data_IF_473082018279
#
_entry.id   IF_473082018279
#
_cell.length_a   1.000
_cell.length_b   1.000
_cell.length_c   1.000
_cell.angle_alpha   90.00
_cell.angle_beta   90.00
_cell.angle_gamma   90.00
#
_symmetry.space_group_name_H-M   'P 1'
#
loop_
_entity.id
_entity.type
_entity.pdbx_description
1 polymer ?
#
# COMPACT_ATOMS: atom_id res chain seq x y z
N UNK A 1 15.32 8.77 23.79
CA UNK A 1 13.86 9.12 23.60
C UNK A 1 13.81 10.68 22.74
N UNK A 2 13.98 10.60 21.46
CA UNK A 2 13.73 11.71 20.66
C UNK A 2 12.31 11.01 19.68
N UNK A 3 11.29 12.16 20.10
CA UNK A 3 10.19 12.13 18.88
C UNK A 3 10.75 12.28 18.11
N UNK A 4 10.96 12.19 16.63
CA UNK A 4 11.56 12.57 15.60
C UNK A 4 10.02 12.47 14.83
N UNK A 5 8.49 13.79 15.55
CA UNK A 5 7.42 14.23 14.56
C UNK A 5 8.19 14.90 13.22
N UNK A 6 8.57 13.89 12.16
CA UNK A 6 8.72 14.47 11.08
C UNK A 6 7.24 14.52 9.93
N UNK A 7 6.88 15.13 9.54
CA UNK A 7 6.35 14.60 8.44
C UNK A 7 6.14 14.46 7.17
N UNK A 8 6.76 12.92 6.69
CA UNK A 8 8.23 12.93 5.74
C UNK A 8 7.41 11.55 5.20
N UNK A 9 7.92 11.60 3.61
CA UNK A 9 7.50 10.06 2.89
C UNK A 9 8.32 8.95 3.91
N UNK A 10 7.43 8.20 4.25
CA UNK A 10 7.46 6.99 4.84
C UNK A 10 8.00 6.08 3.19
N UNK A 11 9.36 6.22 2.86
CA UNK A 11 9.66 4.98 2.12
C UNK A 11 9.76 4.01 3.02
N UNK A 12 9.09 2.63 2.50
CA UNK A 12 8.61 1.50 3.53
C UNK A 12 10.40 0.87 3.90
N UNK A 13 10.58 0.45 4.98
CA UNK A 13 11.69 -0.16 5.60
C UNK A 13 12.27 -1.12 4.95
N UNK A 14 11.76 -1.36 3.61
CA UNK A 14 12.08 -2.72 2.61
C UNK A 14 12.74 -1.99 1.48
N UNK A 15 12.62 -0.86 1.40
CA UNK A 15 13.07 0.38 0.08
C UNK A 15 14.66 0.60 0.65
N UNK A 16 14.20 0.92 1.90
CA UNK A 16 15.91 1.03 2.74
C UNK A 16 16.98 0.56 2.59
N UNK A 17 16.33 -0.63 2.95
CA UNK A 17 17.63 -1.92 3.21
C UNK A 17 17.97 -2.42 1.84
N UNK A 18 17.19 -2.29 0.80
CA UNK A 18 17.43 -2.89 -0.31
C UNK A 18 18.62 -1.94 -0.87
N UNK A 19 18.43 -0.58 -0.88
CA UNK A 19 19.29 0.43 -1.93
C UNK A 19 20.56 1.04 -0.91
N UNK A 20 20.32 0.67 0.54
CA UNK A 20 21.09 1.36 1.35
C UNK A 20 21.23 2.72 1.45
N UNK A 21 20.21 3.31 1.95
CA UNK A 21 20.02 4.76 1.52
C UNK A 21 20.16 4.64 3.24
N UNK A 22 21.11 6.07 3.46
CA UNK A 22 20.97 6.10 4.95
C UNK A 22 20.43 8.12 4.98
N UNK A 23 19.64 8.60 5.79
CA UNK A 23 19.14 9.81 5.97
C UNK A 23 20.00 9.93 7.08
N UNK A 24 21.08 10.92 6.70
CA UNK A 24 21.53 11.79 7.78
C UNK A 24 20.95 13.08 8.43
N UNK A 25 20.33 13.07 9.33
CA UNK A 25 19.49 14.38 9.84
C UNK A 25 20.16 15.53 10.67
N UNK A 26 21.45 15.67 10.47
CA UNK A 26 22.60 16.38 10.94
C UNK A 26 22.49 17.99 9.91
N UNK A 27 22.80 19.30 10.34
CA UNK A 27 23.11 19.94 9.25
C UNK A 27 22.55 20.61 8.36
N UNK A 28 23.01 19.33 7.34
CA UNK A 28 23.94 19.57 5.37
C UNK A 28 22.70 18.53 5.45
N UNK A 29 21.70 18.62 5.75
CA UNK A 29 20.28 18.22 4.70
C UNK A 29 20.38 17.61 3.37
N UNK A 30 21.47 16.33 3.53
CA UNK A 30 21.83 15.80 2.26
C UNK A 30 20.64 13.98 2.53
N UNK A 31 20.73 13.21 2.02
CA UNK A 31 20.88 11.84 2.31
C UNK A 31 21.82 11.05 0.95
N UNK A 32 21.85 9.94 1.29
CA UNK A 32 22.83 9.09 0.57
C UNK A 32 22.29 7.36 -0.25
N UNK A 33 23.01 7.20 -0.88
CA UNK A 33 21.76 5.99 -1.85
C UNK A 33 23.39 5.29 -2.04
N UNK A 34 23.24 3.94 -1.83
CA UNK A 34 24.06 2.84 -2.33
C UNK A 34 25.17 2.61 -1.19
N UNK A 35 25.70 0.71 -1.05
CA UNK A 35 26.33 0.80 -0.23
C UNK A 35 27.74 1.23 0.26
N UNK A 36 28.48 1.91 -0.58
CA UNK A 36 29.62 3.04 -0.73
C UNK A 36 29.65 4.21 -0.46
N UNK A 37 28.24 5.22 0.00
CA UNK A 37 28.18 6.69 0.40
C UNK A 37 28.27 7.43 -0.71
N UNK A 38 28.96 6.68 -1.80
CA UNK A 38 29.40 7.70 -2.49
C UNK A 38 28.73 8.58 -3.62
N UNK A 39 27.56 8.50 -3.79
CA UNK A 39 26.80 9.87 -4.24
C UNK A 39 25.71 10.52 -2.92
N UNK A 40 26.24 11.79 -2.94
CA UNK A 40 25.58 12.79 -1.80
C UNK A 40 24.32 13.88 -2.73
N UNK A 41 23.21 13.26 -2.62
CA UNK A 41 22.58 14.54 -3.08
C UNK A 41 22.21 15.65 -1.93
N UNK A 42 22.42 16.70 -2.36
CA UNK A 42 21.84 17.81 -1.63
C UNK A 42 20.70 18.20 -2.26
N UNK A 43 20.19 18.35 -1.13
CA UNK A 43 18.90 19.45 -1.76
C UNK A 43 19.06 21.22 -1.23
N UNK A 44 19.12 21.95 -2.00
CA UNK A 44 18.56 22.95 -1.61
C UNK A 44 17.71 23.15 -0.61
N UNK A 45 16.99 23.01 0.56
CA UNK A 45 16.35 23.68 1.32
C UNK A 45 16.14 25.05 1.13
N UNK A 46 15.64 25.66 0.37
CA UNK A 46 15.28 27.11 0.49
C UNK A 46 14.10 26.69 1.58
N UNK A 47 13.58 27.58 2.46
CA UNK A 47 12.21 27.46 3.38
C UNK A 47 11.21 27.94 2.51
N UNK A 48 11.07 26.49 1.97
CA UNK A 48 9.94 26.24 1.31
C UNK A 48 8.59 26.33 2.63
N UNK A 49 7.83 26.64 3.01
CA UNK A 49 7.22 26.11 3.82
C UNK A 49 6.15 25.17 3.09
N UNK A 50 6.59 23.67 3.41
CA UNK A 50 5.97 22.59 2.72
C UNK A 50 4.57 22.68 3.76
N UNK A 51 3.78 23.13 3.65
CA UNK A 51 2.31 22.95 4.34
C UNK A 51 1.97 21.53 4.59
N UNK A 52 1.86 20.99 5.54
CA UNK A 52 0.97 19.78 6.16
C UNK A 52 0.31 19.79 6.28
N UNK A 53 -1.21 19.51 5.98
CA UNK A 53 -2.18 19.04 6.15
C UNK A 53 -2.63 18.41 7.94
N UNK A 54 -2.55 18.95 8.96
CA UNK A 54 -2.88 18.28 10.01
C UNK A 54 -4.49 18.72 10.69
N UNK A 55 -4.82 17.67 11.56
CA UNK A 55 -6.19 17.51 12.04
C UNK A 55 -7.44 18.89 12.05
N UNK A 56 -8.14 18.75 11.10
CA UNK A 56 -10.16 19.42 11.46
C UNK A 56 -10.82 19.11 12.68
N UNK A 57 -10.43 19.12 14.30
CA UNK A 57 -11.09 17.93 15.13
C UNK A 57 -12.66 18.76 15.16
N UNK A 58 -12.55 20.18 14.87
CA UNK A 58 -13.78 20.73 15.57
C UNK A 58 -15.03 21.59 14.83
N UNK A 59 -14.32 21.85 13.55
CA UNK A 59 -15.69 22.06 12.43
C UNK A 59 -16.39 21.12 11.98
N UNK A 60 -15.96 20.02 11.60
CA UNK A 60 -16.79 19.05 11.07
C UNK A 60 -18.16 18.41 12.17
N UNK A 61 -17.83 18.43 13.12
CA UNK A 61 -18.91 17.92 14.43
C UNK A 61 -20.65 18.55 13.70
N UNK A 62 -20.51 19.25 13.46
CA UNK A 62 -21.78 20.08 12.96
C UNK A 62 -22.69 19.67 10.94
N UNK A 63 -21.32 19.26 10.58
CA UNK A 63 -21.92 18.42 9.46
C UNK A 63 -21.47 16.79 9.44
N UNK A 64 -22.63 16.55 9.63
CA UNK A 64 -22.98 14.89 9.18
C UNK A 64 -22.01 14.17 8.35
N UNK A 65 -20.46 14.13 9.28
CA UNK A 65 -18.99 14.29 8.47
C UNK A 65 -18.64 12.56 9.38
N UNK A 66 -18.63 11.43 8.62
CA UNK A 66 -18.49 10.22 9.74
C UNK A 66 -17.04 10.70 10.52
N UNK A 67 -16.51 10.24 11.72
CA UNK A 67 -15.19 10.74 12.02
C UNK A 67 -14.13 10.28 11.85
N UNK A 68 -14.19 9.43 11.24
CA UNK A 68 -12.78 8.59 9.98
C UNK A 68 -12.11 9.87 8.92
N UNK A 69 -13.44 11.56 8.50
CA UNK A 69 -12.75 12.25 7.97
C UNK A 69 -12.11 13.69 8.47
N UNK A 70 -12.03 12.91 9.99
CA UNK A 70 -11.78 13.73 10.91
C UNK A 70 -9.99 13.36 11.28
N UNK A 71 -9.14 12.32 10.33
CA UNK A 71 -8.46 12.22 10.32
C UNK A 71 -7.36 12.85 9.16
N UNK A 72 -7.70 13.21 8.31
CA UNK A 72 -7.71 14.48 7.19
C UNK A 72 -6.83 15.40 7.72
N UNK A 73 -5.55 15.28 7.46
CA UNK A 73 -4.85 16.40 7.65
C UNK A 73 -4.56 17.79 7.09
N UNK A 74 -5.40 18.78 7.45
CA UNK A 74 -5.70 19.94 6.42
C UNK A 74 -4.59 21.13 7.21
N UNK A 75 -3.48 21.98 6.85
CA UNK A 75 -3.23 22.68 7.01
C UNK A 75 -3.74 23.67 8.51
N UNK A 76 -2.81 23.94 9.44
CA UNK A 76 -4.04 25.01 10.05
C UNK A 76 -3.75 26.37 9.85
N UNK A 77 -2.56 26.82 9.07
CA UNK A 77 -2.40 28.04 8.52
C UNK A 77 -3.13 28.47 7.09
N UNK A 78 -3.99 27.44 6.71
CA UNK A 78 -4.99 27.88 5.42
C UNK A 78 -6.23 28.90 6.01
N UNK A 79 -6.82 29.83 5.28
CA UNK A 79 -7.61 30.89 5.90
C UNK A 79 -8.81 29.68 6.04
N UNK A 80 -9.86 30.41 6.74
CA UNK A 80 -10.97 29.46 7.39
C UNK A 80 -11.78 29.15 5.70
N UNK A 81 -11.74 30.44 4.61
CA UNK A 81 -12.39 30.19 3.09
C UNK A 81 -11.62 28.83 2.44
N UNK A 82 -10.31 28.95 2.78
CA UNK A 82 -9.98 27.48 2.23
C UNK A 82 -10.35 26.06 2.39
N UNK A 83 -9.92 26.08 3.66
CA UNK A 83 -10.54 24.73 4.44
C UNK A 83 -11.41 23.84 4.13
N UNK A 84 -12.56 24.95 3.84
CA UNK A 84 -13.92 24.34 3.69
C UNK A 84 -14.55 23.59 2.63
N UNK A 85 -13.29 24.09 1.23
CA UNK A 85 -13.66 23.36 0.04
C UNK A 85 -13.04 22.21 0.01
N UNK A 86 -11.55 21.76 0.29
CA UNK A 86 -11.29 20.09 0.72
C UNK A 86 -12.44 19.58 1.46
N UNK A 87 -12.72 19.82 2.41
CA UNK A 87 -14.08 19.20 3.09
C UNK A 87 -15.46 19.09 2.46
N UNK A 88 -15.54 19.89 1.34
CA UNK A 88 -17.27 19.79 0.94
C UNK A 88 -16.43 18.89 -0.48
N UNK A 89 -15.29 18.69 -0.99
CA UNK A 89 -14.60 17.90 -1.80
C UNK A 89 -15.05 16.12 -1.17
N UNK A 90 -14.45 16.49 -0.13
CA UNK A 90 -14.30 14.72 0.48
C UNK A 90 -15.88 14.14 1.06
N UNK A 91 -16.77 15.18 1.14
CA UNK A 91 -17.83 14.49 1.56
C UNK A 91 -18.58 14.55 0.24
N UNK A 92 -18.50 14.94 -0.67
CA UNK A 92 -19.20 15.14 -2.01
C UNK A 92 -18.76 13.60 -2.57
N UNK A 93 -17.23 13.32 -2.31
CA UNK A 93 -16.55 11.94 -3.13
C UNK A 93 -16.60 10.82 -1.66
N UNK A 94 -17.39 11.57 -0.40
CA UNK A 94 -17.12 10.10 0.58
C UNK A 94 -17.53 8.82 0.00
N UNK A 95 -18.39 8.43 -0.98
CA UNK A 95 -18.10 6.99 -1.54
C UNK A 95 -16.70 6.35 -1.97
N UNK A 96 -16.27 7.08 -2.26
CA UNK A 96 -14.84 6.56 -2.44
C UNK A 96 -13.23 7.19 -1.35
N UNK A 97 -13.90 7.30 -0.20
CA UNK A 97 -13.03 6.96 1.22
C UNK A 97 -13.40 5.50 1.78
N UNK A 98 -12.56 5.13 2.47
CA UNK A 98 -12.87 3.91 3.13
C UNK A 98 -13.20 4.21 4.43
N UNK A 99 -14.63 3.60 5.13
CA UNK A 99 -15.00 3.45 6.46
C UNK A 99 -14.29 1.94 6.80
N UNK A 100 -14.57 2.39 8.28
CA UNK A 100 -14.43 1.08 8.83
C UNK A 100 -15.97 0.39 9.19
N UNK A 101 -15.26 -0.81 8.68
CA UNK A 101 -16.64 -2.04 8.82
C UNK A 101 -16.99 -2.09 7.53
N UNK A 102 -16.62 -1.19 6.74
CA UNK A 102 -17.69 -1.23 5.00
C UNK A 102 -16.61 -2.61 4.17
N UNK A 103 -17.47 -3.11 3.15
CA UNK A 103 -16.60 -4.19 2.50
C UNK A 103 -15.57 -3.12 1.70
N UNK A 104 -14.44 -4.05 1.60
CA UNK A 104 -13.11 -3.45 0.82
C UNK A 104 -13.61 -3.12 -0.75
N UNK A 105 -13.25 -2.00 -1.30
CA UNK A 105 -13.82 -1.48 -2.72
C UNK A 105 -13.14 -2.52 -3.55
N UNK A 106 -13.72 -2.64 -4.52
CA UNK A 106 -13.23 -3.48 -5.91
C UNK A 106 -13.00 -2.62 -7.50
N UNK A 107 -11.67 -2.72 -7.49
CA UNK A 107 -11.37 -2.08 -8.87
C UNK A 107 -11.86 -3.54 -10.27
N UNK A 108 -12.66 -3.25 -10.97
CA UNK A 108 -13.43 -3.97 -11.71
C UNK A 108 -12.35 -3.87 -13.14
N UNK A 109 -12.41 -4.94 -13.93
CA UNK A 109 -11.93 -5.22 -15.65
C UNK A 109 -10.22 -5.24 -15.56
N UNK A 110 -9.61 -5.16 -14.11
CA UNK A 110 -8.34 -5.40 -13.84
C UNK A 110 -7.71 -6.65 -12.65
N UNK A 111 -8.17 -7.45 -13.34
CA UNK A 111 -7.99 -9.47 -12.56
C UNK A 111 -6.53 -9.00 -12.67
N UNK A 112 -5.94 -9.98 -11.62
CA UNK A 112 -4.52 -10.52 -11.67
C UNK A 112 -4.36 -11.84 -12.28
N UNK A 113 -3.57 -12.11 -13.23
CA UNK A 113 -3.15 -13.04 -13.63
C UNK A 113 -1.82 -13.49 -13.09
N UNK A 114 -1.50 -14.66 -12.88
CA UNK A 114 0.04 -15.34 -12.18
C UNK A 114 0.22 -16.39 -12.99
N UNK A 115 1.18 -16.04 -13.64
CA UNK A 115 2.31 -16.93 -15.01
C UNK A 115 3.14 -17.59 -14.57
N UNK A 116 3.17 -18.72 -14.52
CA UNK A 116 4.35 -20.05 -13.55
C UNK A 116 5.28 -20.17 -14.61
N UNK A 117 6.52 -20.48 -14.36
CA UNK A 117 7.56 -20.91 -15.40
C UNK A 117 7.05 -22.72 -15.53
N UNK A 118 6.39 -23.17 -14.26
CA UNK A 118 6.21 -24.91 -14.50
C UNK A 118 4.74 -25.07 -14.74
N UNK A 119 4.85 -26.44 -14.99
CA UNK A 119 3.32 -26.76 -15.39
C UNK A 119 3.18 -28.02 -14.66
N UNK A 120 1.63 -28.47 -14.78
CA UNK A 120 1.18 -29.56 -13.65
C UNK A 120 2.02 -30.64 -13.87
N UNK A 121 2.20 -32.03 -13.25
CA UNK A 121 2.17 -31.70 -11.67
C UNK A 121 2.87 -30.45 -11.35
N UNK A 122 2.56 -29.56 -10.08
CA UNK A 122 3.50 -28.36 -9.52
C UNK A 122 4.54 -29.33 -8.74
N UNK A 123 5.48 -28.68 -9.03
CA UNK A 123 6.87 -28.78 -7.69
C UNK A 123 6.30 -28.69 -6.05
N UNK A 124 6.71 -29.93 -5.42
CA UNK A 124 6.81 -30.39 -4.01
C UNK A 124 6.82 -29.20 -3.30
N UNK A 125 8.00 -28.31 -3.72
CA UNK A 125 8.23 -27.09 -2.96
C UNK A 125 6.95 -26.28 -3.10
N UNK A 126 5.81 -25.99 -3.62
CA UNK A 126 4.77 -25.13 -3.71
C UNK A 126 3.78 -26.02 -2.97
N UNK A 127 4.03 -26.94 -2.03
CA UNK A 127 3.02 -27.70 -1.36
C UNK A 127 3.59 -27.64 0.37
N UNK A 128 3.13 -26.87 0.90
CA UNK A 128 4.45 -26.47 1.81
C UNK A 128 3.17 -26.79 2.93
N UNK A 129 3.70 -27.19 4.23
CA UNK A 129 2.89 -27.21 5.72
C UNK A 129 2.93 -26.11 6.58
N UNK A 130 1.89 -25.77 7.08
CA UNK A 130 2.08 -24.50 8.13
C UNK A 130 2.70 -24.83 8.97
N UNK A 131 3.32 -23.46 9.33
CA UNK A 131 3.99 -23.34 10.18
C UNK A 131 4.14 -23.27 11.85
N UNK A 132 4.95 -24.06 12.47
CA UNK A 132 4.52 -23.81 13.72
C UNK A 132 4.55 -22.45 14.45
N UNK A 133 3.14 -22.30 15.30
CA UNK A 133 3.07 -20.88 16.43
C UNK A 133 3.15 -21.26 17.66
N UNK A 134 3.36 -20.21 17.96
CA UNK A 134 2.76 -20.13 19.51
C UNK A 134 1.62 -19.71 19.76
N UNK A 135 0.98 -19.79 21.14
CA UNK A 135 -0.23 -19.99 21.58
C UNK A 135 -0.80 -18.04 20.68
N UNK A 136 0.16 -16.84 21.57
CA UNK A 136 -0.07 -15.83 20.73
C UNK A 136 -0.19 -15.51 18.89
N UNK A 137 0.76 -16.18 18.78
CA UNK A 137 0.51 -16.24 17.05
C UNK A 137 -0.96 -16.86 16.66
N UNK A 138 -0.53 -18.12 17.16
CA UNK A 138 -2.58 -18.51 16.92
C UNK A 138 -3.94 -17.57 16.92
N UNK A 139 -3.73 -17.16 17.89
CA UNK A 139 -4.47 -16.12 18.12
C UNK A 139 -4.77 -15.35 17.31
N UNK A 140 -3.06 -14.64 17.47
CA UNK A 140 -3.49 -13.34 15.89
C UNK A 140 -3.62 -14.01 14.99
N UNK A 141 -3.14 -15.18 14.00
CA UNK A 141 -3.20 -15.74 13.39
C UNK A 141 -4.95 -15.74 12.52
N UNK A 142 -5.60 -16.16 13.94
CA UNK A 142 -7.16 -16.54 13.90
C UNK A 142 -7.97 -15.25 13.55
N UNK A 143 -7.43 -14.51 14.36
CA UNK A 143 -7.54 -13.07 14.23
C UNK A 143 -7.91 -12.30 12.77
N UNK A 144 -6.60 -12.23 12.23
CA UNK A 144 -6.32 -11.74 10.70
C UNK A 144 -7.54 -12.46 9.75
N UNK A 145 -7.41 -13.58 9.69
CA UNK A 145 -7.81 -14.63 8.70
C UNK A 145 -9.53 -14.68 8.98
N UNK A 146 -9.68 -14.06 9.97
CA UNK A 146 -11.70 -13.97 10.32
C UNK A 146 -11.94 -12.42 9.81
N UNK A 147 -10.72 -11.08 9.87
CA UNK A 147 -10.94 -9.93 9.91
C UNK A 147 -11.08 -9.97 8.05
N UNK A 148 -10.20 -10.79 7.33
CA UNK A 148 -9.86 -10.96 6.19
C UNK A 148 -11.05 -11.45 5.17
N UNK A 149 -11.84 -12.73 6.34
CA UNK A 149 -12.60 -13.46 5.82
C UNK A 149 -13.98 -12.73 5.44
N UNK A 150 -14.12 -11.40 6.59
CA UNK A 150 -15.52 -10.91 6.34
C UNK A 150 -15.01 -10.06 5.37
N UNK A 151 -14.28 -9.16 5.20
CA UNK A 151 -13.46 -8.01 4.19
C UNK A 151 -13.82 -9.08 3.04
N UNK A 152 -14.26 -10.59 2.65
CA UNK A 152 -14.11 -11.01 1.60
C UNK A 152 -12.81 -11.12 0.34
N UNK A 153 -11.78 -10.85 1.71
CA UNK A 153 -10.60 -11.38 0.71
C UNK A 153 -10.20 -12.81 0.91
N UNK A 154 -10.39 -13.59 1.66
CA UNK A 154 -10.31 -14.76 1.90
C UNK A 154 -11.58 -15.44 1.50
N UNK A 155 -11.42 -16.95 2.01
CA UNK A 155 -12.39 -17.89 1.81
C UNK A 155 -11.93 -19.18 2.29
N UNK A 156 -12.58 -19.93 2.88
CA UNK A 156 -12.19 -21.43 3.79
C UNK A 156 -12.46 -22.26 2.55
N UNK A 157 -11.08 -23.06 1.96
CA UNK A 157 -11.40 -23.97 1.36
C UNK A 157 -12.33 -25.14 1.81
N UNK A 158 -12.98 -25.83 1.08
CA UNK A 158 -13.91 -26.70 1.32
C UNK A 158 -12.86 -28.44 1.36
N UNK A 159 -13.68 -29.45 2.31
CA UNK A 159 -13.00 -30.45 2.64
C UNK A 159 -12.63 -31.18 1.43
N UNK A 160 -13.57 -31.13 0.15
CA UNK A 160 -14.06 -31.85 -1.17
C UNK A 160 -13.22 -30.97 -1.82
N UNK A 161 -12.40 -29.90 -1.79
CA UNK A 161 -11.77 -29.17 -3.08
C UNK A 161 -9.99 -29.71 -3.32
N UNK A 162 -9.99 -30.35 -4.16
CA UNK A 162 -8.21 -30.60 -4.94
C UNK A 162 -7.26 -29.00 -4.54
N UNK A 163 -6.41 -29.53 -3.91
CA UNK A 163 -5.54 -28.46 -3.16
C UNK A 163 -3.73 -29.13 -3.62
N UNK A 164 -3.64 -28.36 -4.82
CA UNK A 164 -2.12 -28.63 -5.34
C UNK A 164 -0.97 -28.00 -4.62
N UNK A 165 -1.42 -26.42 -4.24
CA UNK A 165 -0.55 -25.46 -3.44
C UNK A 165 -0.45 -25.37 -2.24
N UNK A 166 0.18 -24.72 -1.61
CA UNK A 166 -0.01 -24.12 -0.05
C UNK A 166 1.20 -23.68 0.11
N UNK A 167 0.80 -22.10 0.70
CA UNK A 167 2.02 -21.46 1.30
C UNK A 167 1.15 -21.02 2.96
N UNK A 168 2.57 -21.34 3.86
CA UNK A 168 2.07 -21.01 4.54
C UNK A 168 1.93 -19.56 5.19
N UNK A 169 1.34 -19.52 6.31
CA UNK A 169 1.16 -18.03 6.73
C UNK A 169 2.29 -17.83 8.22
N UNK A 170 2.85 -16.67 8.37
CA UNK A 170 3.17 -15.94 9.27
C UNK A 170 2.86 -15.04 10.00
N UNK A 171 3.23 -14.65 11.14
CA UNK A 171 2.84 -13.28 12.08
C UNK A 171 4.39 -12.85 12.06
N UNK A 172 4.30 -11.44 12.11
CA UNK A 172 4.88 -10.45 12.03
C UNK A 172 4.32 -9.33 13.18
N UNK A 173 5.50 -9.16 13.69
CA UNK A 173 5.59 -7.91 14.57
C UNK A 173 5.84 -6.51 14.50
N UNK A 174 5.25 -5.50 14.62
CA UNK A 174 5.70 -4.08 14.27
C UNK A 174 4.97 -3.85 15.19
N UNK A 175 5.78 -2.54 16.47
CA UNK A 175 5.52 -1.65 17.24
C UNK A 175 4.00 -2.27 18.10
N UNK A 176 4.05 -3.77 18.78
CA UNK A 176 2.50 -4.33 19.29
C UNK A 176 1.50 -4.52 18.23
N UNK A 177 1.69 -4.33 16.59
CA UNK A 177 0.73 -4.63 16.04
C UNK A 177 1.44 -5.67 15.25
N UNK A 178 -0.02 -6.99 15.06
CA UNK A 178 0.61 -8.08 14.54
C UNK A 178 0.03 -7.50 12.53
N UNK A 179 0.79 -8.34 12.09
CA UNK A 179 0.35 -8.54 10.32
C UNK A 179 0.81 -10.22 9.93
N UNK A 180 -0.69 -10.52 9.25
CA UNK A 180 -0.20 -11.58 8.71
C UNK A 180 0.27 -11.85 7.30
N UNK A 181 1.51 -12.43 7.31
CA UNK A 181 2.05 -12.25 5.77
C UNK A 181 2.24 -14.01 5.46
N UNK A 182 2.06 -14.12 3.90
CA UNK A 182 1.57 -15.02 3.54
C UNK A 182 3.39 -15.46 3.08
N UNK A 183 4.27 -16.41 3.22
CA UNK A 183 5.18 -16.46 2.46
C UNK A 183 5.49 -17.41 1.19
N UNK A 184 4.88 -16.10 0.08
CA UNK A 184 5.01 -16.88 -0.97
C UNK A 184 6.37 -16.75 -1.79
N UNK A 185 7.82 -17.35 -0.88
CA UNK A 185 8.55 -17.02 -1.17
C UNK A 185 9.05 -18.59 -2.43
N UNK A 186 8.40 -19.44 -2.53
CA UNK A 186 7.99 -20.86 -3.43
C UNK A 186 7.82 -20.30 -4.22
N UNK A 187 6.54 -19.76 -4.31
CA UNK A 187 5.74 -19.63 -5.56
C UNK A 187 6.35 -18.36 -6.27
N UNK A 188 6.90 -17.32 -5.30
CA UNK A 188 7.65 -16.32 -6.39
C UNK A 188 9.04 -16.63 -6.68
N UNK A 189 9.24 -18.20 -6.69
CA UNK A 189 10.65 -18.92 -7.54
C UNK A 189 10.18 -18.83 -8.58
N UNK A 190 8.83 -19.83 -8.93
CA UNK A 190 8.48 -19.80 -10.58
C UNK A 190 7.65 -19.17 -10.79
N UNK A 191 6.90 -17.58 -10.35
CA UNK A 191 6.48 -17.04 -10.88
C UNK A 191 7.37 -16.02 -12.09
N UNK A 192 6.75 -16.18 -13.06
CA UNK A 192 7.54 -15.10 -14.80
C UNK A 192 7.45 -14.05 -13.62
N UNK A 193 8.24 -12.86 -13.78
CA UNK A 193 8.56 -11.53 -13.60
C UNK A 193 7.90 -10.64 -14.53
N UNK A 194 6.43 -9.87 -14.11
CA UNK A 194 5.99 -8.99 -14.41
C UNK A 194 6.97 -7.91 -14.91
N UNK A 195 7.49 -7.13 -15.97
CA UNK A 195 8.54 -5.95 -16.14
C UNK A 195 7.60 -4.75 -16.26
N UNK A 196 6.73 -4.85 -15.84
CA UNK A 196 5.99 -3.08 -15.85
C UNK A 196 6.94 -2.00 -15.33
N UNK A 197 7.25 -0.97 -15.52
CA UNK A 197 8.22 0.00 -15.06
C UNK A 197 7.00 0.78 -13.66
N UNK A 198 7.94 0.34 -12.50
CA UNK A 198 7.79 1.29 -11.56
C UNK A 198 8.51 2.49 -11.82
N UNK A 199 7.74 3.30 -11.53
CA UNK A 199 8.47 5.28 -11.41
C UNK A 199 9.52 5.53 -10.20
N UNK A 200 10.78 5.96 -11.22
CA UNK A 200 11.85 6.13 -10.47
C UNK A 200 11.56 6.99 -9.40
N UNK A 201 11.92 6.49 -8.24
CA UNK A 201 11.66 7.53 -7.59
C UNK A 201 12.32 8.68 -7.22
N UNK A 202 13.74 9.38 -7.59
CA UNK A 202 14.41 11.03 -8.12
C UNK A 202 13.41 10.81 -8.95
N UNK A 203 13.04 10.60 -10.01
CA UNK A 203 12.01 11.87 -11.19
C UNK A 203 11.07 11.95 -10.23
N UNK A 204 10.66 10.79 -9.54
CA UNK A 204 9.00 11.67 -8.91
C UNK A 204 9.77 12.56 -7.10
N UNK A 205 10.46 12.54 -7.21
CA UNK A 205 11.10 13.59 -6.11
C UNK A 205 11.16 15.04 -6.68
N UNK A 206 12.00 14.54 -8.22
CA UNK A 206 12.52 16.06 -8.92
C UNK A 206 10.97 16.74 -9.36
N UNK A 207 9.97 15.70 -9.53
CA UNK A 207 8.50 16.11 -9.91
C UNK A 207 7.54 17.16 -8.92
N UNK A 208 8.22 16.23 -7.69
CA UNK A 208 7.22 17.26 -6.27
C UNK A 208 8.21 18.52 -6.10
N UNK A 209 9.52 18.77 -6.53
CA UNK A 209 10.41 19.47 -5.81
C UNK A 209 9.45 20.94 -6.70
N UNK A 210 8.78 20.73 -7.92
CA UNK A 210 8.23 21.84 -7.96
C UNK A 210 6.85 22.41 -8.31
N UNK A 211 6.57 21.27 -7.36
CA UNK A 211 5.11 21.71 -6.27
C UNK A 211 4.73 22.77 -5.41
N UNK A 212 4.22 23.66 -5.24
CA UNK A 212 3.82 24.55 -3.64
C UNK A 212 2.88 23.88 -3.35
N UNK A 213 1.94 22.71 -3.49
CA UNK A 213 0.76 22.96 -2.71
C UNK A 213 0.99 21.10 -2.90
N UNK A 214 0.84 20.16 -1.93
CA UNK A 214 0.53 18.46 -2.02
C UNK A 214 -0.01 17.82 -1.35
N UNK A 215 -0.96 17.22 -1.78
CA UNK A 215 -1.99 16.34 -1.18
C UNK A 215 -1.49 14.79 -1.26
N UNK A 216 -1.33 14.58 -0.24
CA UNK A 216 -0.87 13.16 -0.29
C UNK A 216 -2.48 11.59 0.27
N UNK A 217 -2.94 11.07 -0.50
CA UNK A 217 -3.66 9.69 -0.43
C UNK A 217 -2.94 8.49 -0.23
N UNK A 218 -3.21 7.86 0.23
CA UNK A 218 -3.23 6.08 0.41
C UNK A 218 -3.91 5.22 0.15
N UNK A 219 -3.65 4.00 -0.65
CA UNK A 219 -4.93 3.23 -0.92
C UNK A 219 -4.80 2.84 0.20
N UNK A 220 -6.38 2.31 0.95
CA UNK A 220 -6.74 1.27 2.14
C UNK A 220 -6.55 -0.37 1.19
N UNK A 221 -5.70 -0.73 1.44
CA UNK A 221 -5.61 -2.31 1.11
C UNK A 221 -5.30 -2.72 -0.08
N UNK A 222 -4.62 -1.37 -0.83
CA UNK A 222 -4.96 -1.13 -2.83
C UNK A 222 -4.65 -2.54 -2.88
N UNK A 223 -3.71 -3.51 -2.79
CA UNK A 223 -3.49 -4.39 -3.41
C UNK A 223 -4.75 -5.23 -3.66
N UNK A 224 -5.62 -5.56 -1.98
CA UNK A 224 -6.50 -6.45 -1.84
C UNK A 224 -7.89 -5.76 -2.57
N UNK A 225 -7.65 -4.32 -3.39
CA UNK A 225 -9.00 -4.37 -4.36
C UNK A 225 -9.25 -4.86 -5.53
N UNK A 226 -8.26 -5.63 -6.36
CA UNK A 226 -7.96 -6.25 -6.73
C UNK A 226 -8.57 -7.53 -7.29
N UNK A 227 -9.28 -7.97 -7.74
CA UNK A 227 -9.63 -9.93 -7.79
C UNK A 227 -8.75 -10.49 -8.44
N UNK A 228 -8.86 -11.70 -8.07
CA UNK A 228 -7.83 -12.91 -8.38
C UNK A 228 -8.50 -13.89 -9.44
N UNK A 229 -8.40 -14.14 -11.09
CA UNK A 229 -8.85 -14.92 -11.54
C UNK A 229 -9.05 -16.35 -10.83
N UNK A 230 -10.56 -17.20 -11.02
CA UNK A 230 -10.88 -18.77 -10.71
C UNK A 230 -9.32 -19.27 -10.49
N UNK A 231 -8.89 -19.55 -11.63
CA UNK A 231 -7.78 -20.00 -11.78
C UNK A 231 -6.50 -19.85 -10.78
N UNK A 232 -6.09 -18.62 -10.62
CA UNK A 232 -4.93 -18.07 -9.68
C UNK A 232 -5.16 -18.10 -8.05
N UNK A 233 -6.52 -18.22 -7.88
CA UNK A 233 -7.04 -18.25 -6.55
C UNK A 233 -6.35 -19.78 -6.10
N UNK A 234 -6.13 -20.81 -7.40
CA UNK A 234 -5.64 -21.80 -6.97
C UNK A 234 -4.61 -22.14 -6.18
N UNK A 235 -3.29 -21.06 -7.33
CA UNK A 235 -2.09 -20.71 -6.42
C UNK A 235 -1.93 -19.87 -5.43
N UNK A 236 -2.70 -19.57 -4.87
CA UNK A 236 -2.51 -18.67 -3.71
C UNK A 236 -3.38 -18.83 -2.55
N UNK A 237 -3.31 -20.28 -2.29
CA UNK A 237 -3.76 -20.44 -0.91
C UNK A 237 -3.30 -20.64 0.02
N UNK A 238 -2.96 -20.40 1.30
CA UNK A 238 -2.37 -20.33 2.17
C UNK A 238 -2.80 -21.31 3.84
N UNK A 239 -1.98 -21.31 4.20
CA UNK A 239 -2.30 -22.68 5.34
C UNK A 239 -1.83 -22.21 6.61
N UNK A 240 -2.80 -22.74 7.93
CA UNK A 240 -2.28 -22.21 8.79
C UNK A 240 -3.07 -23.45 9.78
N UNK A 241 -2.63 -23.60 10.55
CA UNK A 241 -2.80 -24.54 11.99
C UNK A 241 -4.49 -24.91 12.25
N UNK A 242 -5.41 -23.62 11.75
CA UNK A 242 -6.98 -23.71 11.31
C UNK A 242 -7.68 -24.11 10.46
N UNK A 243 -6.66 -24.54 9.61
CA UNK A 243 -7.22 -24.92 8.15
C UNK A 243 -6.10 -24.21 6.88
N UNK A 244 -7.26 -24.28 5.43
CA UNK A 244 -6.70 -23.59 4.53
C UNK A 244 -7.29 -22.92 4.09
N UNK A 245 -7.09 -21.63 3.19
CA UNK A 245 -7.57 -20.35 2.93
C UNK A 245 -7.16 -19.88 1.55
N UNK A 246 -7.96 -19.91 0.60
CA UNK A 246 -7.65 -19.45 -0.27
C UNK A 246 -8.69 -17.59 -0.65
N UNK A 247 -6.72 -17.01 -1.22
CA UNK A 247 -7.10 -15.39 -1.78
C UNK A 247 -7.97 -15.40 -2.86
N UNK A 248 -9.02 -14.80 -2.82
CA UNK A 248 -10.16 -13.83 -3.46
C UNK A 248 -9.45 -12.70 -4.29
N UNK A 249 -8.59 -12.05 -3.44
CA UNK A 249 -7.93 -10.53 -3.80
C UNK A 249 -6.74 -10.90 -3.74
N UNK A 250 -5.72 -10.10 -4.58
CA UNK A 250 -4.37 -9.77 -4.60
C UNK A 250 -3.80 -9.60 -3.15
N UNK A 251 -3.38 -10.67 -2.43
CA UNK A 251 -2.23 -10.88 -1.51
C UNK A 251 -1.41 -9.82 -1.68
N UNK A 252 -1.13 -9.09 -0.57
CA UNK A 252 0.67 -8.43 -0.29
C UNK A 252 1.60 -9.72 -0.16
N UNK A 253 2.51 -9.89 -1.13
CA UNK A 253 4.30 -10.59 -0.87
C UNK A 253 4.48 -11.13 -1.86
N UNK A 254 3.59 -11.13 -2.95
CA UNK A 254 3.79 -11.99 -4.45
C UNK A 254 4.67 -11.08 -5.25
N UNK A 255 5.22 -11.52 -5.84
CA UNK A 255 5.93 -10.69 -6.88
C UNK A 255 5.84 -9.84 -7.98
N UNK A 256 4.84 -10.01 -8.75
CA UNK A 256 4.47 -9.25 -9.54
C UNK A 256 3.42 -8.02 -8.97
N UNK A 257 2.71 -8.28 -7.47
CA UNK A 257 1.52 -7.34 -7.25
C UNK A 257 1.75 -6.15 -7.50
N UNK A 258 3.05 -5.20 -7.31
CA UNK A 258 3.62 -4.26 -7.18
C UNK A 258 3.23 -4.02 -8.60
N UNK A 259 4.00 -4.27 -9.45
CA UNK A 259 3.80 -4.25 -11.18
C UNK A 259 2.68 -3.94 -11.85
N UNK A 260 1.73 -4.97 -11.37
CA UNK A 260 0.38 -5.12 -11.43
C UNK A 260 -0.51 -3.91 -11.15
N UNK A 261 -0.15 -3.86 -10.13
CA UNK A 261 -0.99 -2.43 -9.13
C UNK A 261 -0.51 -1.41 -9.61
N UNK A 262 0.90 -0.89 -10.23
CA UNK A 262 1.15 0.37 -10.98
C UNK A 262 0.32 0.49 -12.41
N UNK A 263 0.51 -0.27 -12.84
CA UNK A 263 -0.03 -0.63 -14.05
C UNK A 263 -1.86 -0.60 -14.28
N UNK A 264 -2.13 -1.02 -13.18
CA UNK A 264 -3.52 -0.93 -13.42
C UNK A 264 -3.70 0.94 -12.76
N UNK A 265 -3.07 1.20 -11.89
CA UNK A 265 -3.13 2.45 -11.62
C UNK A 265 -2.78 3.91 -12.77
N UNK A 266 -1.65 3.57 -13.74
CA UNK A 266 -1.40 4.02 -14.68
C UNK A 266 -2.92 3.99 -16.02
N UNK A 267 -3.61 2.85 -15.63
CA UNK A 267 -3.99 2.80 -16.69
C UNK A 267 -5.82 3.34 -16.49
N UNK A 268 -5.96 3.76 -14.99
CA UNK A 268 -7.00 4.04 -14.73
C UNK A 268 -6.92 5.74 -15.03
N UNK A 269 -5.98 6.73 -14.44
CA UNK A 269 -5.24 7.69 -14.83
C UNK A 269 -4.26 8.30 -15.67
N UNK A 270 -4.70 7.94 -17.24
CA UNK A 270 -3.66 7.76 -17.95
C UNK A 270 -4.25 9.85 -18.58
N UNK A 271 -4.56 10.19 -18.36
CA UNK A 271 -4.55 11.62 -18.68
C UNK A 271 -4.13 12.63 -17.21
N UNK A 272 -4.21 12.23 -16.12
CA UNK A 272 -3.74 12.90 -15.40
C UNK A 272 -2.07 13.32 -14.25
N UNK A 273 -1.45 11.21 -15.35
CA UNK A 273 -0.56 11.20 -15.09
C UNK A 273 0.23 12.66 -16.19
N UNK A 274 -0.10 12.32 -17.34
CA UNK A 274 0.36 12.68 -18.12
C UNK A 274 0.67 14.05 -18.31
N UNK A 275 -0.35 14.80 -17.83
CA UNK A 275 -0.70 16.29 -17.33
C UNK A 275 0.68 16.72 -16.23
N UNK A 276 0.70 15.68 -15.52
CA UNK A 276 2.32 15.74 -14.35
C UNK A 276 1.73 16.60 -13.15
N UNK A 277 -0.12 16.88 -12.80
CA UNK A 277 -0.19 17.09 -11.50
C UNK A 277 -0.25 16.03 -10.73
N UNK A 278 -0.60 14.79 -10.92
CA UNK A 278 -0.81 13.33 -10.53
C UNK A 278 0.38 12.80 -10.77
N UNK A 279 0.76 12.38 -9.18
CA UNK A 279 1.83 11.18 -9.18
C UNK A 279 1.41 10.06 -8.83
N UNK A 280 1.91 8.73 -9.45
CA UNK A 280 1.30 7.41 -8.36
C UNK A 280 2.27 6.57 -8.09
N UNK A 281 2.98 6.41 -6.97
CA UNK A 281 3.84 5.31 -6.57
C UNK A 281 3.20 4.11 -5.62
N UNK A 282 3.18 2.81 -6.51
CA UNK A 282 2.14 1.88 -6.25
C UNK A 282 0.90 2.49 -5.27
N UNK A 283 0.45 2.54 -3.97
CA UNK A 283 -0.49 2.35 -3.09
C UNK A 283 -0.19 4.12 -2.69
N UNK A 284 0.37 4.54 -3.14
CA UNK A 284 0.34 6.23 -2.44
C UNK A 284 0.49 7.10 -4.11
N UNK A 285 -0.64 7.95 -4.01
CA UNK A 285 -1.28 8.51 -4.23
C UNK A 285 -0.96 9.85 -4.27
N UNK A 286 -0.18 10.89 -4.96
CA UNK A 286 -0.31 12.60 -4.92
C UNK A 286 -0.31 13.52 -6.02
N UNK A 287 -1.32 14.19 -5.36
CA UNK A 287 -1.40 15.77 -6.21
C UNK A 287 -0.40 16.56 -5.72
N UNK A 288 0.13 17.35 -6.67
CA UNK A 288 0.60 18.24 -6.69
C UNK A 288 0.88 19.10 -7.76
N UNK A 289 0.64 20.67 -7.50
CA UNK A 289 0.38 21.82 -7.78
C UNK A 289 1.06 23.16 -7.58
N UNK A 290 0.48 24.08 -8.30
CA UNK A 290 1.75 25.50 -8.18
C UNK A 290 0.65 26.59 -7.52
N UNK A 291 -0.57 26.30 -7.73
CA UNK A 291 -1.39 27.65 -7.20
C UNK A 291 -2.51 26.54 -6.56
N UNK A 292 -3.26 27.40 -5.48
CA UNK A 292 -4.60 26.92 -5.08
C UNK A 292 -5.71 26.39 -5.73
N UNK A 293 -5.81 27.03 -7.05
CA UNK A 293 -6.68 27.20 -7.78
C UNK A 293 -6.77 26.13 -8.96
N UNK A 294 -5.54 25.50 -8.90
CA UNK A 294 -4.98 24.28 -9.79
C UNK A 294 -5.17 23.49 -9.01
N UNK A 295 -4.70 23.38 -7.67
CA UNK A 295 -5.04 22.18 -6.69
C UNK A 295 -6.23 21.08 -6.31
#
# INVERSE_FOLDING_TARGET
MNNCTSPHFKLGNDYLNIYGTHINNHKDKYFTIGENKRQKFSFPLEKREITVIRQVKNVIKEKFVPDQFIEAQIIPELTPEIKEEPIEILFQYREACAYDNEPLGAIKGHEVEIILNVERPYPPLLRRLAYPASPRAREALESHINELMKLGVLRKVGHNEEVEVTTPVIITWHNDKSRIVGYFKALNTYTIPNRYPIPIIHETLTQLSKAKLITSMDSLKGFHQNFLTPHDRKLLRIIAHCGIYEYLRMPFGIKNAPSHYQRMMNTIFPHELSEGWLIIYIDDIIICSETWKLH
#
